data_IF_196642308123
#
_entry.id   IF_196642308123
#
_cell.length_a   1.000
_cell.length_b   1.000
_cell.length_c   1.000
_cell.angle_alpha   90.00
_cell.angle_beta   90.00
_cell.angle_gamma   90.00
#
_symmetry.space_group_name_H-M   'P 1'
#
loop_
_entity.id
_entity.type
_entity.pdbx_description
1 polymer ?
#
# COMPACT_ATOMS: atom_id res chain seq x y z
N UNK A 1 15.12 1.86 7.92
CA UNK A 1 13.80 1.34 7.55
C UNK A 1 13.28 2.71 8.31
N UNK A 2 12.11 3.13 7.68
CA UNK A 2 10.67 3.79 8.39
C UNK A 2 10.41 3.52 10.16
N UNK A 3 10.51 2.57 10.36
CA UNK A 3 10.21 1.84 11.66
C UNK A 3 11.60 1.83 12.74
N UNK A 4 13.09 1.75 12.06
CA UNK A 4 14.25 2.55 12.29
C UNK A 4 14.33 3.58 12.96
N UNK A 5 13.89 4.54 11.83
CA UNK A 5 13.86 6.02 12.35
C UNK A 5 12.76 6.59 13.43
N UNK A 6 12.07 6.05 13.21
CA UNK A 6 11.11 5.98 14.35
C UNK A 6 11.58 5.81 16.06
N UNK A 7 12.40 4.81 15.92
CA UNK A 7 13.30 4.00 17.22
C UNK A 7 13.80 4.83 17.45
N UNK A 8 15.14 5.57 16.72
CA UNK A 8 16.08 6.17 16.30
C UNK A 8 15.58 7.55 17.06
N UNK A 9 14.86 7.83 16.80
CA UNK A 9 14.05 9.62 17.14
C UNK A 9 13.93 9.15 18.84
N UNK A 10 12.75 7.96 18.67
CA UNK A 10 12.16 8.22 20.21
C UNK A 10 13.14 7.48 21.32
N UNK A 11 14.46 6.55 21.07
CA UNK A 11 15.29 6.42 21.89
C UNK A 11 16.46 7.68 22.09
N UNK A 12 16.45 8.35 20.83
CA UNK A 12 17.72 9.67 21.12
C UNK A 12 16.91 10.58 22.22
N UNK A 13 15.75 10.26 21.67
CA UNK A 13 15.11 11.66 22.78
C UNK A 13 14.87 11.18 24.25
N UNK A 14 14.62 10.02 24.51
CA UNK A 14 14.53 9.43 25.65
C UNK A 14 15.93 8.82 26.38
N UNK A 15 17.45 9.35 25.81
CA UNK A 15 18.15 8.84 26.55
C UNK A 15 19.02 10.21 26.22
N UNK A 16 18.00 11.27 26.14
CA UNK A 16 18.78 12.58 25.96
C UNK A 16 19.74 12.70 24.77
N UNK A 17 20.43 11.97 24.09
CA UNK A 17 21.22 11.86 23.11
C UNK A 17 20.66 13.05 21.96
N UNK A 18 19.16 13.03 21.69
CA UNK A 18 18.70 13.65 21.15
C UNK A 18 18.04 15.20 22.04
N UNK A 19 18.47 16.09 21.60
CA UNK A 19 17.48 17.60 22.04
C UNK A 19 17.11 18.15 21.34
N UNK A 20 16.02 18.35 20.71
CA UNK A 20 15.97 19.17 19.40
C UNK A 20 16.16 20.24 19.00
N UNK A 21 16.81 21.19 18.46
CA UNK A 21 17.03 19.90 17.07
C UNK A 21 17.95 19.23 17.26
N UNK A 22 18.89 19.38 17.85
CA UNK A 22 20.27 19.11 18.05
C UNK A 22 20.21 17.75 18.82
N UNK A 23 21.74 16.85 17.78
CA UNK A 23 22.47 15.71 18.45
C UNK A 23 23.63 15.94 19.45
N UNK A 24 23.24 15.33 20.94
CA UNK A 24 24.70 16.09 22.09
C UNK A 24 25.92 15.35 21.83
N UNK A 25 26.19 14.99 21.07
CA UNK A 25 27.78 14.83 21.03
C UNK A 25 28.90 15.40 19.73
N UNK A 26 29.83 15.09 19.79
CA UNK A 26 31.25 15.91 19.32
C UNK A 26 30.61 15.82 17.41
N UNK A 27 30.50 14.70 17.29
CA UNK A 27 30.39 14.46 15.70
C UNK A 27 28.94 14.54 15.16
N UNK A 28 27.62 15.19 16.17
CA UNK A 28 26.48 15.67 15.29
C UNK A 28 25.57 14.60 15.05
N UNK A 29 26.47 12.98 14.97
CA UNK A 29 25.60 11.98 14.67
C UNK A 29 25.48 10.70 15.57
N UNK A 30 24.09 10.25 15.16
CA UNK A 30 24.30 8.74 15.93
C UNK A 30 24.45 7.91 14.73
N UNK A 31 25.54 6.80 15.54
CA UNK A 31 26.46 6.23 14.73
C UNK A 31 25.73 4.71 15.11
N UNK A 32 25.20 3.92 14.07
CA UNK A 32 25.10 2.31 14.06
C UNK A 32 25.89 1.25 13.37
N UNK A 33 26.01 0.04 13.52
CA UNK A 33 26.34 -1.02 12.40
C UNK A 33 26.62 -0.32 11.15
N UNK A 34 27.64 -0.86 10.33
CA UNK A 34 28.11 -0.86 9.37
C UNK A 34 28.27 0.57 8.48
N UNK A 35 28.57 1.78 9.37
CA UNK A 35 29.09 2.94 8.76
C UNK A 35 27.57 3.95 9.08
N UNK A 36 26.58 3.15 9.23
CA UNK A 36 25.53 4.17 8.78
C UNK A 36 24.86 4.60 9.74
N UNK A 37 24.72 5.91 10.26
CA UNK A 37 24.65 7.01 10.73
C UNK A 37 23.37 7.78 10.47
N UNK A 38 22.85 8.76 11.45
CA UNK A 38 21.72 9.41 11.55
C UNK A 38 22.39 10.90 12.28
N UNK A 39 21.80 12.03 11.52
CA UNK A 39 22.42 13.36 11.24
C UNK A 39 21.19 14.24 12.37
N UNK A 40 21.50 15.81 12.27
CA UNK A 40 20.20 16.35 12.40
C UNK A 40 19.45 16.93 11.91
N UNK A 41 20.09 16.62 10.28
CA UNK A 41 19.25 16.86 9.44
C UNK A 41 17.92 16.17 9.07
N UNK A 42 18.34 14.28 9.20
CA UNK A 42 17.77 13.33 9.78
C UNK A 42 16.64 13.38 11.36
N UNK A 43 17.10 14.08 11.70
CA UNK A 43 15.81 14.45 13.00
C UNK A 43 15.01 15.30 12.56
N UNK A 44 15.31 16.01 11.67
CA UNK A 44 14.35 17.58 11.28
C UNK A 44 13.55 16.88 10.16
N UNK A 45 13.88 16.19 9.64
CA UNK A 45 12.80 15.72 8.65
C UNK A 45 12.16 14.79 8.70
N UNK A 46 12.29 13.41 9.91
CA UNK A 46 11.48 12.86 10.36
C UNK A 46 10.86 13.30 11.29
N UNK A 47 11.50 14.95 12.23
CA UNK A 47 10.20 15.53 12.61
C UNK A 47 8.99 16.31 11.80
N UNK A 48 9.20 16.62 11.00
CA UNK A 48 8.41 16.90 9.72
C UNK A 48 7.39 16.06 9.43
N UNK A 49 7.68 15.00 9.26
CA UNK A 49 6.93 13.77 9.02
C UNK A 49 6.01 13.77 10.25
N UNK A 50 6.79 12.98 11.43
CA UNK A 50 6.11 13.19 13.03
C UNK A 50 5.10 13.77 12.99
N UNK A 51 5.45 15.17 13.23
CA UNK A 51 4.79 16.70 13.17
C UNK A 51 3.44 16.46 12.53
N UNK A 52 3.56 16.34 11.31
CA UNK A 52 2.19 16.46 10.20
C UNK A 52 1.41 14.93 10.71
N UNK A 53 1.90 14.13 10.81
CA UNK A 53 1.28 13.21 11.44
C UNK A 53 0.12 13.33 12.83
N UNK A 54 0.81 13.62 13.97
CA UNK A 54 0.12 14.79 15.15
C UNK A 54 -0.59 15.44 14.25
N UNK A 55 -0.78 16.43 13.95
CA UNK A 55 -1.29 17.65 13.71
C UNK A 55 -2.44 17.57 12.33
N UNK A 56 -2.18 16.22 12.00
CA UNK A 56 -3.23 15.73 11.17
C UNK A 56 -4.26 14.75 12.06
N UNK A 57 -4.09 14.32 12.76
CA UNK A 57 -4.64 13.70 13.99
C UNK A 57 -5.87 14.57 15.26
N UNK A 58 -4.87 15.48 15.01
CA UNK A 58 -5.09 16.50 16.14
C UNK A 58 -6.55 17.14 15.37
N UNK A 59 -6.35 18.04 14.02
CA UNK A 59 -7.02 18.35 12.98
C UNK A 59 -8.49 17.67 13.05
N UNK A 60 -8.17 16.45 12.62
CA UNK A 60 -9.81 15.19 12.41
C UNK A 60 -10.15 15.56 13.69
N UNK A 61 -9.59 15.23 15.06
CA UNK A 61 -10.36 15.31 16.36
C UNK A 61 -11.24 16.77 16.66
N UNK A 62 -10.72 17.89 16.21
CA UNK A 62 -11.05 19.10 16.32
C UNK A 62 -12.90 19.41 15.37
N UNK A 63 -12.00 19.06 14.05
CA UNK A 63 -12.61 19.38 13.22
C UNK A 63 -14.54 18.28 13.19
N UNK A 64 -14.56 17.31 14.18
CA UNK A 64 -15.49 16.70 14.81
C UNK A 64 -16.23 16.59 16.00
N UNK A 65 -15.18 18.12 16.64
CA UNK A 65 -15.47 18.34 18.01
C UNK A 65 -15.26 16.88 19.51
N UNK A 66 -14.13 15.95 18.90
CA UNK A 66 -13.67 15.43 20.31
C UNK A 66 -12.90 15.39 20.73
N UNK A 67 -11.91 15.12 21.91
CA UNK A 67 -10.64 15.24 22.43
C UNK A 67 -9.99 14.19 22.33
N UNK A 68 -8.57 14.70 23.07
CA UNK A 68 -7.61 13.37 22.90
C UNK A 68 -7.94 11.99 23.78
N UNK A 69 -8.99 12.16 24.81
CA UNK A 69 -9.94 11.03 25.68
C UNK A 69 -10.92 10.37 24.69
N UNK A 70 -11.20 11.03 23.95
CA UNK A 70 -12.15 10.24 23.13
C UNK A 70 -12.12 8.98 22.33
N UNK A 71 -10.43 9.41 22.00
CA UNK A 71 -9.66 8.22 20.70
C UNK A 71 -9.49 7.46 21.99
N UNK A 72 -10.00 6.23 21.99
CA UNK A 72 -9.75 4.67 22.88
C UNK A 72 -8.27 3.92 22.18
N UNK A 73 -9.00 3.75 20.92
CA UNK A 73 -8.73 2.56 20.14
C UNK A 73 -7.64 2.97 18.80
N UNK A 74 -6.34 2.48 18.64
CA UNK A 74 -5.42 2.77 17.58
C UNK A 74 -5.86 1.81 16.29
N UNK A 75 -5.81 1.59 15.58
CA UNK A 75 -5.70 0.69 14.49
C UNK A 75 -4.61 0.96 13.49
N UNK A 76 -3.35 0.62 13.44
CA UNK A 76 -2.33 0.57 12.67
C UNK A 76 -2.11 -0.63 11.54
N UNK A 77 -1.83 -0.06 10.50
CA UNK A 77 -2.08 -0.73 9.11
C UNK A 77 -0.43 -0.24 8.42
N UNK A 78 -0.36 -1.02 7.17
CA UNK A 78 0.82 -1.02 6.20
C UNK A 78 1.93 -1.79 7.17
N UNK A 79 2.89 -1.85 6.06
CA UNK A 79 4.15 -2.14 6.53
C UNK A 79 4.63 -1.11 7.50
N UNK A 80 5.14 -0.02 7.54
CA UNK A 80 5.04 0.37 8.87
C UNK A 80 4.67 0.43 10.20
N UNK A 81 3.13 0.63 9.93
CA UNK A 81 1.97 0.43 11.13
C UNK A 81 2.06 -1.08 11.79
N UNK A 82 2.73 -2.01 10.90
CA UNK A 82 3.02 -3.90 11.28
C UNK A 82 4.18 -3.75 12.01
N UNK A 83 4.88 -3.18 11.86
CA UNK A 83 5.85 -3.18 12.62
C UNK A 83 6.86 -2.00 13.00
N UNK A 84 6.13 -0.54 12.95
CA UNK A 84 6.74 -0.18 14.77
C UNK A 84 6.31 0.00 15.30
N UNK A 85 6.84 0.10 16.34
CA UNK A 85 6.82 0.20 18.39
C UNK A 85 5.77 0.94 18.54
N UNK A 86 4.73 0.86 18.61
CA UNK A 86 3.14 1.41 19.18
C UNK A 86 4.00 3.01 19.76
N UNK A 87 4.57 1.91 21.36
CA UNK A 87 5.02 3.10 22.58
C UNK A 87 5.87 3.99 21.67
N UNK A 88 6.85 3.45 21.26
CA UNK A 88 7.44 4.50 20.41
C UNK A 88 7.10 5.39 19.36
N UNK A 89 6.38 4.79 18.47
CA UNK A 89 5.12 6.09 17.86
C UNK A 89 4.46 7.12 18.66
N UNK A 90 4.08 6.66 19.96
CA UNK A 90 3.57 7.74 20.44
C UNK A 90 4.56 8.29 21.18
N UNK A 91 5.60 8.22 21.87
CA UNK A 91 6.62 9.34 22.32
C UNK A 91 7.51 10.14 21.26
N UNK A 92 7.17 9.65 20.06
CA UNK A 92 7.03 10.82 18.52
C UNK A 92 6.05 11.44 18.40
N UNK A 93 4.78 11.12 18.77
CA UNK A 93 3.21 12.02 18.26
C UNK A 93 3.12 11.46 17.19
N UNK A 94 3.30 10.06 16.72
CA UNK A 94 2.56 9.44 15.66
C UNK A 94 1.36 8.86 15.35
N UNK A 95 0.92 8.88 16.89
CA UNK A 95 -0.17 8.47 17.29
C UNK A 95 -0.61 8.98 18.78
N UNK A 96 -2.37 9.07 18.74
CA UNK A 96 -2.69 9.88 19.80
C UNK A 96 -2.10 8.99 21.36
N UNK A 97 -1.77 10.24 22.12
CA UNK A 97 -1.16 10.26 23.51
C UNK A 97 -1.60 9.41 25.03
N UNK A 98 -3.11 9.21 24.33
CA UNK A 98 -3.93 8.99 25.29
C UNK A 98 -4.55 7.39 24.86
N UNK A 99 -4.37 6.27 24.89
CA UNK A 99 -5.07 5.41 23.97
C UNK A 99 -5.01 4.09 24.89
N UNK A 100 -6.30 3.04 25.08
CA UNK A 100 -6.37 2.13 25.69
C UNK A 100 -5.72 0.75 25.26
N UNK A 101 -5.95 0.84 23.71
CA UNK A 101 -5.74 -0.87 22.95
C UNK A 101 -4.93 -0.38 21.50
N UNK A 102 -3.83 -0.47 20.97
CA UNK A 102 -3.61 -0.68 20.23
C UNK A 102 -3.59 -1.80 19.14
N UNK A 103 -4.06 -2.16 17.84
CA UNK A 103 -4.07 -2.83 17.00
C UNK A 103 -3.04 -3.17 15.85
N UNK A 104 -2.27 -3.70 15.66
CA UNK A 104 -1.52 -3.90 14.28
C UNK A 104 -2.02 -4.58 13.41
N UNK A 105 -2.64 -4.24 12.77
CA UNK A 105 -3.44 -5.26 11.41
C UNK A 105 -2.65 -5.48 10.14
N UNK A 106 -1.31 -5.30 9.71
CA UNK A 106 -0.76 -5.63 8.36
C UNK A 106 -1.07 -4.64 7.10
N UNK A 107 -0.74 -5.06 5.99
CA UNK A 107 -1.15 -4.43 4.81
C UNK A 107 -2.72 -4.52 4.44
N UNK A 108 -3.72 -3.60 5.22
CA UNK A 108 -5.04 -4.08 5.02
C UNK A 108 -5.79 -3.35 3.39
N UNK A 109 -4.97 -2.66 2.94
CA UNK A 109 -5.31 -2.06 1.17
C UNK A 109 -4.94 -4.14 0.29
N UNK A 110 -3.90 -4.77 0.81
CA UNK A 110 -3.38 -5.67 -0.04
C UNK A 110 -4.81 -7.26 0.97
N UNK A 111 -5.02 -6.88 2.02
CA UNK A 111 -5.74 -7.66 2.68
C UNK A 111 -7.10 -7.75 1.72
N UNK A 112 -7.71 -6.52 1.42
CA UNK A 112 -9.25 -5.69 1.26
C UNK A 112 -8.96 -6.41 -0.68
N UNK A 113 -7.79 -5.75 -1.06
CA UNK A 113 -7.89 -6.11 -2.56
C UNK A 113 -8.28 -7.95 -2.65
N UNK A 114 -7.23 -9.21 -1.92
CA UNK A 114 -7.03 -10.61 -2.19
C UNK A 114 -9.07 -10.39 -2.07
N UNK A 115 -9.59 -10.34 -0.85
CA UNK A 115 -10.80 -10.21 -0.73
C UNK A 115 -11.68 -9.86 -1.66
N UNK A 116 -11.65 -8.99 -1.64
CA UNK A 116 -12.46 -8.44 -3.24
C UNK A 116 -12.45 -9.31 -4.36
N UNK A 117 -10.94 -9.95 -4.52
CA UNK A 117 -10.93 -11.21 -5.92
C UNK A 117 -11.67 -12.14 -5.73
N UNK A 118 -12.28 -12.96 -4.15
CA UNK A 118 -12.75 -13.92 -3.79
C UNK A 118 -14.14 -14.05 -3.38
N UNK A 119 -14.58 -12.52 -3.68
CA UNK A 119 -16.01 -12.26 -3.51
C UNK A 119 -16.40 -10.88 -4.24
N UNK A 120 -16.41 -10.98 -5.45
CA UNK A 120 -17.03 -9.76 -6.04
C UNK A 120 -18.20 -8.91 -5.65
N UNK A 121 -19.27 -9.55 -4.94
CA UNK A 121 -20.30 -9.01 -4.13
C UNK A 121 -19.94 -8.16 -2.73
N UNK A 122 -18.74 -8.07 -2.20
CA UNK A 122 -18.20 -7.13 -1.55
C UNK A 122 -17.70 -6.19 -2.01
N UNK A 123 -17.29 -6.13 -3.23
CA UNK A 123 -17.39 -4.41 -3.87
C UNK A 123 -18.21 -3.53 -3.92
N UNK A 124 -19.53 -3.84 -3.80
CA UNK A 124 -20.22 -2.96 -3.64
C UNK A 124 -20.46 -2.66 -2.30
N UNK A 125 -20.55 -3.15 -1.16
CA UNK A 125 -20.08 -3.35 0.30
C UNK A 125 -18.80 -1.74 0.21
N UNK A 126 -17.78 -2.37 -0.31
CA UNK A 126 -16.40 -1.62 0.03
C UNK A 126 -16.79 0.25 -0.99
N UNK A 127 -17.49 0.09 -2.15
CA UNK A 127 -18.17 1.34 -2.66
C UNK A 127 -19.10 2.29 -2.06
N UNK A 128 -19.69 1.78 -1.25
CA UNK A 128 -21.12 2.29 -0.14
C UNK A 128 -20.32 3.13 0.61
N UNK A 129 -19.12 1.91 1.44
CA UNK A 129 -18.00 2.23 2.22
C UNK A 129 -17.59 3.92 1.78
N UNK A 130 -16.62 3.77 0.67
CA UNK A 130 -16.06 4.59 0.04
C UNK A 130 -16.86 6.21 -0.44
N UNK A 131 -18.03 5.83 -0.12
CA UNK A 131 -18.87 6.84 -0.79
C UNK A 131 -19.26 7.92 0.73
N UNK A 132 -19.59 7.29 1.95
CA UNK A 132 -19.29 7.26 2.95
C UNK A 132 -18.58 7.99 3.54
N UNK A 133 -17.60 7.97 3.21
CA UNK A 133 -16.07 8.65 4.22
C UNK A 133 -15.90 9.72 2.68
N UNK A 134 -16.14 10.04 1.82
CA UNK A 134 -16.03 10.90 0.61
C UNK A 134 -16.90 12.45 0.81
N UNK A 135 -18.11 12.18 1.35
CA UNK A 135 -18.95 12.95 1.96
C UNK A 135 -18.56 14.05 2.97
N UNK A 136 -17.19 13.33 3.74
CA UNK A 136 -16.55 14.18 5.25
C UNK A 136 -15.95 13.88 4.58
N UNK A 137 -14.63 14.18 3.80
CA UNK A 137 -13.35 14.16 3.87
C UNK A 137 -12.97 15.94 3.72
N UNK A 138 -11.83 15.86 5.25
CA UNK A 138 -11.48 16.94 5.58
C UNK A 138 -10.14 17.02 4.46
N UNK A 139 -10.09 18.04 3.62
CA UNK A 139 -9.11 18.59 3.04
C UNK A 139 -7.75 19.17 4.14
N UNK A 140 -6.85 19.01 4.23
CA UNK A 140 -5.72 19.35 5.37
C UNK A 140 -4.87 20.74 4.26
N UNK A 141 -5.04 20.53 2.64
CA UNK A 141 -4.68 21.69 2.19
C UNK A 141 -5.72 22.80 2.24
N UNK A 142 -4.94 24.36 3.02
CA UNK A 142 -6.34 24.92 3.43
C UNK A 142 -6.70 25.42 4.10
N UNK A 143 -6.33 23.99 5.19
CA UNK A 143 -7.20 23.77 6.58
C UNK A 143 -6.65 24.86 7.64
N UNK A 144 -7.12 25.47 8.03
CA UNK A 144 -6.51 26.62 9.49
C UNK A 144 -5.94 26.05 10.66
N UNK A 145 -6.92 25.19 11.04
CA UNK A 145 -6.36 24.18 12.26
C UNK A 145 -5.26 23.27 11.82
N UNK A 146 -4.98 22.73 10.27
CA UNK A 146 -3.86 21.87 10.49
C UNK A 146 -2.98 22.81 10.03
N UNK A 147 -2.89 23.66 9.18
CA UNK A 147 -1.85 24.56 8.92
C UNK A 147 -1.08 25.18 10.67
N UNK A 148 -2.40 26.17 11.50
CA UNK A 148 -1.93 26.23 12.99
C UNK A 148 -0.85 25.24 13.79
N UNK A 149 -1.58 23.85 13.69
CA UNK A 149 -0.74 23.01 14.44
C UNK A 149 0.56 22.76 13.62
N UNK A 150 0.26 22.60 12.25
CA UNK A 150 1.64 22.21 11.45
C UNK A 150 2.85 23.42 11.56
N UNK A 151 2.44 24.57 11.69
CA UNK A 151 3.42 25.50 11.92
C UNK A 151 4.42 25.13 13.01
N UNK A 152 3.41 24.98 14.34
CA UNK A 152 4.03 24.51 15.84
C UNK A 152 4.59 23.50 15.60
N UNK A 153 4.38 22.28 15.27
CA UNK A 153 5.14 21.24 15.16
C UNK A 153 6.44 20.99 14.49
N UNK A 154 6.95 22.38 13.11
CA UNK A 154 7.57 22.47 12.93
C UNK A 154 8.85 23.10 13.85
N UNK A 155 8.24 24.15 14.39
CA UNK A 155 9.30 24.96 15.61
C UNK A 155 9.55 23.68 16.74
N UNK A 156 8.44 22.74 16.66
CA UNK A 156 9.04 21.88 18.27
C UNK A 156 9.90 21.34 17.07
N UNK A 157 9.95 20.64 16.33
CA UNK A 157 10.66 19.47 15.57
C UNK A 157 11.79 19.97 14.78
N UNK A 158 11.88 21.50 14.33
CA UNK A 158 13.38 21.79 13.94
C UNK A 158 14.18 23.36 14.39
N UNK A 159 12.88 23.96 15.18
CA UNK A 159 13.74 25.05 16.10
C UNK A 159 13.98 24.78 17.51
N UNK A 160 13.60 23.60 18.10
CA UNK A 160 13.64 22.94 19.25
C UNK A 160 12.78 23.90 20.40
N UNK A 161 11.55 24.03 19.75
CA UNK A 161 10.72 24.65 20.78
C UNK A 161 10.09 23.63 21.87
N UNK A 162 10.31 24.54 23.10
CA UNK A 162 10.06 24.10 24.36
C UNK A 162 8.31 23.15 24.38
N UNK A 163 8.03 22.00 24.81
CA UNK A 163 6.84 21.45 25.00
C UNK A 163 5.72 22.75 25.75
N UNK A 164 6.29 23.31 26.97
CA UNK A 164 5.25 24.05 27.45
C UNK A 164 5.37 25.79 27.15
N UNK A 165 6.22 26.16 25.61
CA UNK A 165 5.69 27.25 25.10
C UNK A 165 4.69 26.50 23.36
N UNK A 166 4.70 25.73 23.45
CA UNK A 166 4.12 24.69 22.26
C UNK A 166 2.71 24.85 22.64
N UNK A 167 2.02 24.01 24.36
CA UNK A 167 1.16 23.89 24.55
C UNK A 167 0.89 25.69 24.62
N UNK A 168 1.17 26.85 25.46
CA UNK A 168 0.89 27.92 25.39
C UNK A 168 0.51 28.32 24.03
N UNK A 169 1.01 28.09 23.47
CA UNK A 169 0.56 28.75 22.00
C UNK A 169 -0.81 27.93 21.37
N UNK A 170 -0.94 26.46 21.38
CA UNK A 170 -2.23 26.21 21.44
C UNK A 170 -3.37 26.50 22.30
N UNK A 171 -3.09 26.98 23.65
CA UNK A 171 -4.18 27.20 24.33
C UNK A 171 -4.36 28.74 24.11
N UNK A 172 -3.39 29.67 23.51
CA UNK A 172 -3.98 30.93 22.91
C UNK A 172 -4.96 31.08 21.64
N UNK A 173 -4.48 30.08 20.90
CA UNK A 173 -5.20 29.65 19.79
C UNK A 173 -6.77 28.82 19.61
N UNK A 174 -7.15 28.33 21.24
CA UNK A 174 -8.24 27.41 20.97
C UNK A 174 -8.02 25.99 21.52
N UNK A 175 -7.08 25.88 20.99
CA UNK A 175 -6.63 23.94 20.47
C UNK A 175 -6.27 23.33 21.30
N UNK A 176 -6.47 23.69 22.73
CA UNK A 176 -6.34 23.13 24.35
C UNK A 176 -5.12 22.44 24.11
N UNK A 177 -4.08 22.46 25.39
CA UNK A 177 -2.91 21.74 25.33
C UNK A 177 -2.60 19.92 24.81
N UNK A 178 -1.52 19.17 24.87
CA UNK A 178 -1.68 18.37 24.82
C UNK A 178 -1.88 17.26 25.76
N UNK A 179 -2.17 16.08 26.14
CA UNK A 179 -2.27 15.78 27.13
C UNK A 179 -1.06 15.25 27.73
N UNK A 180 -0.67 14.59 28.65
CA UNK A 180 0.13 13.61 29.22
C UNK A 180 0.28 12.61 28.77
N UNK A 181 1.43 11.77 28.13
CA UNK A 181 1.64 10.41 27.47
C UNK A 181 0.66 9.90 28.77
N UNK A 182 -0.16 8.56 27.87
CA UNK A 182 -0.93 7.38 28.58
C UNK A 182 -0.60 5.99 27.98
N UNK A 183 0.28 5.28 27.93
CA UNK A 183 0.42 4.24 26.99
C UNK A 183 -0.77 3.19 27.33
N UNK A 184 -0.96 2.54 25.68
CA UNK A 184 -1.90 1.78 25.48
C UNK A 184 -1.39 1.00 26.81
N UNK A 185 -2.74 0.50 27.44
CA UNK A 185 -2.51 -1.16 28.43
C UNK A 185 -2.58 -2.55 27.44
N UNK A 186 -2.87 -2.47 26.71
CA UNK A 186 -2.45 -3.67 25.23
C UNK A 186 -2.33 -3.27 23.72
N UNK A 187 -0.86 -3.92 23.49
CA UNK A 187 -0.99 -3.91 21.89
C UNK A 187 -1.31 -5.20 21.41
N UNK A 188 -2.17 -4.93 20.56
CA UNK A 188 -2.59 -7.00 19.87
C UNK A 188 -1.40 -6.95 18.30
N UNK A 189 -0.80 -7.72 18.27
CA UNK A 189 -0.22 -7.75 16.67
C UNK A 189 -1.39 -9.08 16.53
N UNK A 190 -2.43 -8.19 15.24
CA UNK A 190 -3.53 -9.48 14.44
C UNK A 190 -2.28 -10.09 13.42
N UNK A 191 -1.73 -9.83 13.23
CA UNK A 191 -0.89 -10.43 11.88
C UNK A 191 1.03 -10.36 12.01
N UNK A 192 1.18 -11.71 11.50
CA UNK A 192 2.88 -12.11 11.77
C UNK A 192 3.45 -11.08 10.80
N UNK A 193 3.14 -10.77 9.69
CA UNK A 193 4.12 -9.62 8.62
C UNK A 193 2.75 -8.93 8.53
N UNK A 194 3.55 -7.79 7.39
CA UNK A 194 2.72 -7.30 6.72
C UNK A 194 1.90 -8.08 6.05
N UNK A 195 2.36 -9.02 4.80
CA UNK A 195 1.59 -9.91 4.21
C UNK A 195 1.87 -11.06 4.78
N UNK A 196 1.02 -11.65 5.60
CA UNK A 196 0.79 -12.33 6.26
C UNK A 196 0.61 -14.13 5.43
N UNK A 197 0.21 -14.09 4.16
CA UNK A 197 0.32 -14.97 3.00
C UNK A 197 1.00 -14.54 1.83
N UNK A 198 1.96 -15.16 1.58
CA UNK A 198 2.65 -14.41 0.57
C UNK A 198 2.61 -15.41 -0.88
N UNK A 199 1.48 -16.88 -0.48
CA UNK A 199 1.17 -17.16 -1.45
C UNK A 199 2.39 -18.17 -2.08
N UNK A 200 2.35 -19.39 -3.02
CA UNK A 200 3.50 -20.22 -3.92
C UNK A 200 4.28 -19.44 -4.69
N UNK A 201 4.10 -18.08 -4.90
CA UNK A 201 4.94 -17.59 -6.03
C UNK A 201 3.89 -17.18 -7.46
N UNK A 202 5.05 -16.47 -8.47
CA UNK A 202 4.49 -15.85 -9.10
C UNK A 202 4.77 -17.64 -10.44
N UNK A 203 3.70 -17.76 -11.08
CA UNK A 203 3.59 -19.05 -11.90
C UNK A 203 2.98 -18.51 -13.02
N UNK A 204 4.06 -18.32 -14.27
CA UNK A 204 3.50 -17.79 -15.87
C UNK A 204 2.35 -18.43 -16.29
N UNK A 205 1.23 -18.36 -16.98
CA UNK A 205 0.45 -19.31 -17.60
C UNK A 205 0.69 -19.17 -19.05
N UNK A 206 1.47 -19.82 -19.43
CA UNK A 206 1.57 -19.75 -20.87
C UNK A 206 0.61 -20.28 -22.05
N UNK A 207 -0.38 -20.97 -21.51
CA UNK A 207 -2.06 -21.25 -21.79
C UNK A 207 -3.46 -20.48 -20.97
N UNK A 208 -3.94 -19.90 -21.75
CA UNK A 208 -4.94 -19.49 -20.89
C UNK A 208 -6.85 -19.39 -21.89
N UNK A 209 -5.89 -19.91 -23.17
CA UNK A 209 -7.22 -20.31 -24.38
C UNK A 209 -7.59 -21.63 -24.59
N UNK A 210 -8.30 -22.11 -24.88
CA UNK A 210 -8.82 -22.96 -25.03
C UNK A 210 -7.94 -23.98 -26.48
N UNK A 211 -7.57 -25.26 -26.50
CA UNK A 211 -7.05 -25.45 -27.77
C UNK A 211 -8.31 -26.18 -28.86
N UNK A 212 -8.21 -25.61 -30.03
CA UNK A 212 -9.04 -25.53 -31.12
C UNK A 212 -8.49 -26.76 -31.86
N UNK A 213 -9.18 -27.82 -32.58
CA UNK A 213 -9.09 -28.94 -33.00
C UNK A 213 -9.91 -29.07 -34.20
N UNK A 214 -9.33 -29.32 -35.66
CA UNK A 214 -10.06 -29.72 -36.74
C UNK A 214 -9.33 -30.59 -37.56
N UNK A 215 -10.19 -31.45 -38.44
CA UNK A 215 -9.63 -32.06 -39.31
C UNK A 215 -10.54 -31.82 -40.50
N UNK A 216 -9.98 -31.77 -42.12
CA UNK A 216 -10.50 -31.37 -43.06
C UNK A 216 -10.37 -32.45 -44.13
N UNK A 217 -10.87 -32.69 -44.80
CA UNK A 217 -11.18 -33.56 -45.64
C UNK A 217 -10.60 -33.16 -46.90
N UNK A 218 -9.85 -33.79 -47.89
CA UNK A 218 -8.70 -33.39 -48.67
C UNK A 218 -7.57 -32.42 -48.03
N UNK A 219 -6.99 -32.23 -46.89
CA UNK A 219 -5.81 -31.56 -46.43
C UNK A 219 -5.04 -32.70 -46.84
N UNK A 220 -3.51 -32.10 -46.94
CA UNK A 220 -2.54 -32.77 -47.98
C UNK A 220 -1.36 -32.73 -46.48
N UNK A 221 -1.66 -31.75 -45.52
CA UNK A 221 -0.49 -31.27 -44.76
C UNK A 221 0.73 -30.35 -45.06
N UNK A 222 0.31 -29.99 -45.93
CA UNK A 222 1.21 -29.14 -46.38
C UNK A 222 2.07 -28.05 -45.84
N UNK A 223 1.33 -27.75 -44.51
CA UNK A 223 1.48 -26.56 -43.62
C UNK A 223 2.06 -25.12 -44.44
N UNK A 224 1.04 -25.00 -44.68
CA UNK A 224 0.65 -23.23 -45.74
C UNK A 224 0.39 -22.64 -44.73
N UNK A 225 -0.91 -23.03 -43.94
CA UNK A 225 -1.98 -22.45 -43.01
C UNK A 225 -1.11 -21.89 -41.69
N UNK A 226 -0.14 -22.73 -41.43
CA UNK A 226 0.75 -22.77 -40.43
C UNK A 226 1.90 -21.47 -40.49
N UNK A 227 2.31 -21.66 -41.33
CA UNK A 227 3.39 -20.92 -41.68
C UNK A 227 3.28 -19.99 -42.13
N UNK A 228 1.78 -19.45 -42.64
CA UNK A 228 1.09 -18.09 -43.32
C UNK A 228 0.17 -17.74 -42.25
N UNK A 229 0.85 -18.48 -40.85
CA UNK A 229 -0.16 -17.61 -39.82
C UNK A 229 0.76 -16.26 -39.24
N UNK A 230 -0.27 -14.93 -39.01
CA UNK A 230 0.80 -14.36 -38.72
C UNK A 230 1.14 -13.98 -36.78
N UNK A 231 -0.09 -14.38 -36.24
CA UNK A 231 0.18 -14.90 -34.84
C UNK A 231 0.93 -16.06 -34.48
N UNK A 232 1.46 -17.12 -35.16
CA UNK A 232 2.11 -18.42 -35.02
C UNK A 232 1.03 -19.45 -34.20
N UNK A 233 -0.70 -18.94 -33.83
CA UNK A 233 -1.80 -19.80 -33.48
C UNK A 233 -2.13 -20.87 -33.74
N UNK A 234 -1.64 -21.70 -34.99
CA UNK A 234 -1.68 -23.05 -35.36
C UNK A 234 -0.91 -23.78 -35.43
N UNK A 235 -1.32 -25.05 -35.23
CA UNK A 235 -0.01 -25.91 -35.89
C UNK A 235 -0.50 -27.22 -36.67
N UNK A 236 0.48 -27.58 -37.88
CA UNK A 236 -0.27 -29.40 -38.41
C UNK A 236 0.17 -30.06 -37.70
N UNK A 237 -0.60 -31.08 -36.82
CA UNK A 237 0.17 -32.20 -36.23
C UNK A 237 0.24 -33.39 -37.66
N UNK A 238 0.13 -34.71 -36.97
CA UNK A 238 0.41 -36.05 -37.91
C UNK A 238 -0.54 -36.19 -38.68
N UNK A 239 -0.57 -35.77 -40.33
CA UNK A 239 -1.85 -36.07 -41.05
C UNK A 239 -2.52 -34.67 -41.38
N UNK A 240 -4.10 -34.84 -41.49
CA UNK A 240 -4.90 -33.55 -41.78
C UNK A 240 -5.25 -32.96 -40.45
N UNK A 241 -4.60 -32.77 -39.23
CA UNK A 241 -5.04 -32.82 -37.98
C UNK A 241 -4.78 -31.30 -37.72
N UNK A 242 -5.22 -30.58 -37.51
CA UNK A 242 -4.69 -29.15 -36.87
C UNK A 242 -5.49 -28.62 -35.82
N UNK A 243 -4.70 -28.06 -34.65
CA UNK A 243 -4.45 -27.37 -33.50
C UNK A 243 -4.62 -26.01 -33.53
N UNK A 244 -5.61 -24.98 -33.28
CA UNK A 244 -5.22 -23.57 -32.86
C UNK A 244 -5.43 -23.65 -31.55
N UNK A 245 -4.06 -22.62 -31.07
CA UNK A 245 -4.37 -22.15 -29.46
C UNK A 245 -5.32 -21.08 -29.43
N UNK A 246 -6.34 -21.26 -29.30
CA UNK A 246 -7.54 -19.41 -29.10
C UNK A 246 -7.10 -18.08 -28.26
N UNK A 247 -5.74 -18.77 -27.37
CA UNK A 247 -5.37 -17.40 -26.88
C UNK A 247 -4.51 -16.88 -28.07
N UNK A 248 -3.86 -17.20 -29.12
CA UNK A 248 -3.16 -16.23 -30.02
C UNK A 248 -3.95 -15.97 -30.94
N UNK A 249 -5.10 -16.91 -31.83
CA UNK A 249 -5.89 -16.77 -32.33
C UNK A 249 -6.56 -15.25 -32.63
N UNK A 250 -6.63 -14.77 -33.73
CA UNK A 250 -7.34 -13.25 -33.98
C UNK A 250 -9.07 -14.00 -34.62
N UNK A 251 -8.85 -15.17 -34.42
CA UNK A 251 -10.06 -15.79 -34.98
C UNK A 251 -10.97 -15.37 -36.73
N UNK A 252 -12.14 -15.47 -36.70
CA UNK A 252 -12.69 -15.63 -38.18
C UNK A 252 -12.41 -13.97 -38.34
N UNK A 253 -11.61 -12.81 -37.84
CA UNK A 253 -11.74 -11.49 -38.29
C UNK A 253 -10.10 -11.47 -39.23
N UNK A 254 -9.07 -12.79 -39.03
CA UNK A 254 -7.98 -12.73 -39.59
C UNK A 254 -8.27 -13.44 -40.66
N UNK A 255 -8.56 -14.56 -41.15
CA UNK A 255 -9.22 -15.90 -41.69
C UNK A 255 -7.38 -16.07 -42.82
N UNK A 256 -6.62 -15.76 -42.47
CA UNK A 256 -4.80 -16.29 -43.25
C UNK A 256 -5.31 -17.70 -43.36
N UNK A 257 -5.46 -18.65 -42.11
CA UNK A 257 -5.18 -19.86 -42.40
C UNK A 257 -6.34 -20.49 -43.91
N UNK A 258 -7.42 -19.91 -43.71
CA UNK A 258 -7.98 -20.51 -44.96
C UNK A 258 -7.56 -19.57 -46.17
N UNK A 259 -7.27 -18.68 -46.46
CA UNK A 259 -6.58 -17.76 -47.65
C UNK A 259 -4.95 -18.26 -48.16
N UNK A 260 -4.32 -19.11 -47.23
CA UNK A 260 -3.31 -19.94 -47.79
C UNK A 260 -3.33 -21.28 -47.55
N UNK A 261 -4.52 -22.07 -47.20
CA UNK A 261 -4.85 -23.34 -47.77
C UNK A 261 -4.90 -23.45 -49.47
N UNK A 262 -3.68 -24.24 -50.30
CA UNK A 262 -4.06 -24.24 -51.76
C UNK A 262 -5.20 -25.39 -51.73
N UNK A 263 -5.57 -26.00 -51.31
CA UNK A 263 -6.66 -26.71 -51.62
C UNK A 263 -8.15 -26.37 -51.29
N UNK A 264 -8.43 -25.09 -50.61
CA UNK A 264 -9.27 -24.32 -50.05
C UNK A 264 -10.01 -24.89 -49.37
N UNK A 265 -9.75 -26.49 -48.72
CA UNK A 265 -10.33 -26.91 -47.80
C UNK A 265 -10.59 -26.77 -45.97
N UNK A 266 -9.64 -26.15 -45.89
CA UNK A 266 -9.70 -24.93 -44.61
C UNK A 266 -11.03 -24.40 -43.93
N UNK A 267 -11.24 -24.61 -43.19
CA UNK A 267 -12.61 -24.18 -42.25
C UNK A 267 -12.48 -23.57 -40.98
N UNK A 268 -12.02 -22.36 -40.81
CA UNK A 268 -12.38 -22.00 -39.27
C UNK A 268 -13.55 -22.21 -38.02
N UNK A 269 -14.51 -22.14 -38.85
CA UNK A 269 -15.69 -22.34 -37.88
C UNK A 269 -15.83 -24.18 -37.83
N UNK A 270 -14.84 -24.54 -38.37
CA UNK A 270 -15.43 -26.31 -38.50
C UNK A 270 -14.49 -26.52 -37.28
N UNK A 271 -13.47 -25.64 -36.86
CA UNK A 271 -12.50 -26.27 -35.55
C UNK A 271 -13.69 -26.37 -34.13
N UNK A 272 -13.17 -27.36 -33.38
CA UNK A 272 -13.84 -27.67 -32.21
C UNK A 272 -13.18 -28.02 -31.11
N UNK A 273 -13.78 -27.01 -29.56
CA UNK A 273 -13.11 -26.57 -28.47
C UNK A 273 -12.40 -28.42 -27.95
N UNK A 274 -11.23 -28.36 -27.75
CA UNK A 274 -10.71 -29.76 -27.13
C UNK A 274 -10.47 -29.33 -25.87
N UNK A 275 -11.42 -30.25 -25.21
CA UNK A 275 -11.20 -30.00 -23.66
C UNK A 275 -10.39 -31.28 -23.05
#
# INVERSE_FOLDING_TARGET
TGTGTVSAVAMGLKSGAITLPHLLNDEHRLKFAQGVYFTEEDVQEAGKAMGAIRAGHRTLMREVGISDEDVRVMYMAGASGTYVDPIKAQYCGMIPRVLDEVYQLGNTSLMMAHDLLKDPEMLDNMQSVANSISANHIMFAGNQIFEDMYVLELAYWTEGMPMESFNMMMEMQGYGVMPDIVPPKKVVRIVKSDIPDIGSGLHTMEQVGIMLEGKFDGCTGCKKCERGCPEKALTVLDGPTINVRSDLCLGTACQACELNCPEKVYQFAALKAKY
#
